data_IF_409874481219
#
_entry.id   IF_409874481219
#
_cell.length_a   1.000
_cell.length_b   1.000
_cell.length_c   1.000
_cell.angle_alpha   90.00
_cell.angle_beta   90.00
_cell.angle_gamma   90.00
#
_symmetry.space_group_name_H-M   'P 1'
#
loop_
_entity.id
_entity.type
_entity.pdbx_description
1 polymer ?
#
# COMPACT_ATOMS: atom_id res chain seq x y z
N UNK A 1 -3.84 8.51 -31.44
CA UNK A 1 -2.79 8.41 -30.98
C UNK A 1 -2.90 7.93 -29.45
N UNK A 2 -3.11 6.51 -29.33
CA UNK A 2 -3.49 6.41 -28.00
C UNK A 2 -2.40 5.79 -27.05
N UNK A 3 -2.17 7.45 -26.04
CA UNK A 3 -1.09 6.96 -24.68
C UNK A 3 -2.17 6.43 -23.70
N UNK A 4 -1.78 4.85 -24.19
CA UNK A 4 -2.18 3.34 -22.80
C UNK A 4 -1.41 3.11 -22.47
N UNK A 5 -0.36 3.90 -22.00
CA UNK A 5 0.65 3.15 -21.34
C UNK A 5 -0.17 3.07 -19.83
N UNK A 6 -0.87 2.06 -19.49
CA UNK A 6 -1.34 2.08 -18.14
C UNK A 6 -0.63 1.06 -17.78
N UNK A 7 0.57 1.60 -17.16
CA UNK A 7 1.70 1.15 -16.14
C UNK A 7 1.41 0.21 -15.75
N UNK A 8 1.43 -1.33 -15.65
CA UNK A 8 0.90 -2.49 -14.84
C UNK A 8 0.62 -2.35 -13.77
N UNK A 9 -0.39 -2.73 -13.29
CA UNK A 9 -1.04 -2.70 -12.22
C UNK A 9 0.35 -3.53 -11.26
N UNK A 10 0.32 -3.36 -10.14
CA UNK A 10 1.43 -4.26 -9.21
C UNK A 10 0.87 -4.10 -7.82
N UNK A 11 1.40 -5.13 -7.08
CA UNK A 11 0.96 -5.92 -6.01
C UNK A 11 2.84 -5.87 -5.38
N UNK A 12 3.09 -5.13 -4.47
CA UNK A 12 4.38 -5.26 -3.70
C UNK A 12 3.92 -5.00 -2.12
N UNK A 13 4.84 -6.00 -1.50
CA UNK A 13 5.15 -5.94 0.09
C UNK A 13 6.23 -5.15 0.21
N UNK A 14 5.96 -4.01 1.35
CA UNK A 14 6.79 -3.10 1.81
C UNK A 14 7.39 -3.36 3.50
N UNK A 15 8.37 -3.32 3.53
CA UNK A 15 8.95 -3.38 5.00
C UNK A 15 8.16 -2.73 5.78
N UNK A 16 8.43 -2.80 7.02
CA UNK A 16 7.59 -1.68 8.32
C UNK A 16 8.35 -0.68 8.46
N UNK A 17 9.99 -0.74 7.87
CA UNK A 17 10.51 0.16 8.45
C UNK A 17 10.63 1.17 7.35
N UNK A 18 10.30 0.85 5.88
CA UNK A 18 9.72 1.70 5.15
C UNK A 18 9.59 3.15 5.50
N UNK A 19 10.00 4.47 5.28
CA UNK A 19 9.86 5.80 5.40
C UNK A 19 8.62 6.23 4.25
N UNK A 20 7.63 6.72 4.90
CA UNK A 20 6.30 7.16 3.95
C UNK A 20 5.73 8.34 4.60
N UNK A 21 5.02 8.61 3.90
CA UNK A 21 4.13 10.25 4.21
C UNK A 21 2.44 9.76 3.90
N UNK A 22 1.57 10.11 5.08
CA UNK A 22 0.37 9.59 4.72
C UNK A 22 -0.62 10.79 4.80
N UNK A 23 0.05 11.89 4.88
CA UNK A 23 -0.61 13.27 4.79
C UNK A 23 -0.29 14.23 4.06
N UNK A 24 0.09 13.37 2.41
CA UNK A 24 -0.06 14.41 1.39
C UNK A 24 1.05 15.46 1.43
N UNK A 25 1.78 15.37 1.82
CA UNK A 25 3.19 16.74 2.42
C UNK A 25 3.03 17.32 3.66
N UNK A 26 2.33 17.18 4.40
CA UNK A 26 1.64 18.42 5.86
C UNK A 26 2.61 17.70 6.70
N UNK A 27 3.35 16.44 6.78
CA UNK A 27 4.07 15.96 7.89
C UNK A 27 5.51 15.24 7.25
N UNK A 28 6.28 15.23 8.00
CA UNK A 28 7.92 14.01 8.14
C UNK A 28 6.95 12.67 7.29
N UNK A 29 7.94 12.63 6.75
CA UNK A 29 8.27 11.01 6.87
C UNK A 29 8.14 10.00 7.78
N UNK A 30 7.41 9.09 7.85
CA UNK A 30 7.39 8.41 9.12
C UNK A 30 7.69 6.82 8.71
N UNK A 31 8.16 5.95 9.88
CA UNK A 31 8.06 4.45 9.52
C UNK A 31 6.55 3.56 9.04
N UNK A 32 6.21 3.11 8.27
CA UNK A 32 5.21 2.25 8.29
C UNK A 32 4.79 1.80 9.43
N UNK A 33 5.32 0.97 10.03
CA UNK A 33 4.83 0.72 11.57
C UNK A 33 4.22 2.23 12.69
N UNK A 34 4.21 2.79 12.50
CA UNK A 34 3.85 4.16 13.08
C UNK A 34 3.24 5.01 12.46
N UNK A 35 2.30 4.27 11.51
CA UNK A 35 1.53 4.78 10.85
C UNK A 35 0.09 4.45 11.46
N UNK A 36 -0.64 5.46 11.97
CA UNK A 36 -2.33 5.28 12.32
C UNK A 36 -3.22 4.92 11.63
N UNK A 37 -4.04 4.18 11.76
CA UNK A 37 -4.97 3.29 11.03
C UNK A 37 -6.20 3.71 11.53
N UNK A 38 -7.20 4.23 10.84
CA UNK A 38 -8.44 4.09 11.11
C UNK A 38 -9.00 2.55 10.92
N UNK A 39 -10.61 2.87 10.84
CA UNK A 39 -11.43 1.25 11.30
C UNK A 39 -11.93 1.66 9.36
N UNK A 40 -11.86 2.68 9.06
CA UNK A 40 -12.14 2.47 7.58
C UNK A 40 -10.61 2.33 6.36
N UNK A 41 -9.77 2.79 7.05
CA UNK A 41 -8.22 2.90 6.61
C UNK A 41 -7.77 1.34 6.54
N UNK A 42 -8.12 0.52 7.71
CA UNK A 42 -8.06 -0.90 8.10
C UNK A 42 -8.94 -2.05 6.84
N UNK A 43 -9.75 -1.23 6.19
CA UNK A 43 -10.95 -2.02 5.67
C UNK A 43 -10.18 -1.45 4.05
N UNK A 44 -10.31 0.01 3.73
CA UNK A 44 -10.05 0.17 2.38
C UNK A 44 -8.78 0.70 1.90
N UNK A 45 -7.67 0.56 2.76
CA UNK A 45 -6.19 1.26 2.68
C UNK A 45 -6.08 2.99 2.79
N UNK A 46 -4.65 3.00 2.49
CA UNK A 46 -4.61 4.43 2.72
C UNK A 46 -3.19 4.66 1.49
N UNK A 47 -3.54 5.97 0.81
CA UNK A 47 -3.55 6.82 0.16
C UNK A 47 -1.75 6.93 0.71
N UNK A 48 -0.29 6.84 0.41
CA UNK A 48 1.04 7.15 0.64
C UNK A 48 1.94 7.63 -0.25
N UNK A 49 2.70 8.85 0.14
CA UNK A 49 4.02 8.65 -0.55
C UNK A 49 5.47 7.97 -0.38
N UNK A 50 5.88 6.81 -0.58
CA UNK A 50 6.88 6.44 -0.48
C UNK A 50 8.63 7.30 -0.52
N UNK A 51 9.25 7.81 0.62
CA UNK A 51 10.09 8.19 0.94
C UNK A 51 11.32 8.13 -0.54
N UNK A 52 12.11 8.81 -1.60
CA UNK A 52 12.74 8.70 -2.45
C UNK A 52 12.00 7.75 -3.72
N UNK A 53 10.82 7.91 -4.10
CA UNK A 53 9.57 7.96 -5.24
C UNK A 53 9.59 9.68 -5.89
N UNK A 54 9.48 8.97 -7.16
CA UNK A 54 9.35 10.49 -7.60
C UNK A 54 8.24 11.05 -7.29
N UNK A 55 8.66 12.06 -7.70
CA UNK A 55 6.42 13.26 -6.64
C UNK A 55 5.64 12.56 -7.04
N UNK A 56 5.34 11.88 -7.93
CA UNK A 56 3.89 12.06 -8.64
C UNK A 56 3.29 10.60 -8.33
N UNK A 57 4.02 9.70 -8.20
CA UNK A 57 3.99 8.15 -7.98
C UNK A 57 3.08 7.82 -6.27
N UNK A 58 2.04 8.49 -5.81
CA UNK A 58 1.36 7.90 -4.95
C UNK A 58 0.95 6.38 -4.88
N UNK A 59 1.08 5.35 -3.68
CA UNK A 59 0.15 4.67 -3.75
C UNK A 59 -0.65 4.18 -2.57
N UNK A 60 -1.23 3.09 -3.09
CA UNK A 60 -2.24 2.61 -1.44
C UNK A 60 -1.59 1.60 -0.92
N UNK A 61 -1.35 1.79 0.11
CA UNK A 61 -1.05 0.92 1.19
C UNK A 61 -2.23 0.16 1.93
N UNK A 62 -2.22 -0.94 1.91
CA UNK A 62 -2.52 -1.94 2.99
C UNK A 62 -2.50 -3.08 4.08
N UNK A 63 -2.94 -2.57 5.12
CA UNK A 63 -2.41 -3.56 6.44
C UNK A 63 -3.28 -5.03 6.30
N UNK A 64 -2.35 -5.93 5.69
CA UNK A 64 -2.95 -7.25 5.76
C UNK A 64 -2.34 -8.27 6.86
N UNK A 65 -3.52 -8.76 7.81
CA UNK A 65 -3.74 -9.48 8.76
C UNK A 65 -3.69 -11.10 8.19
N UNK A 66 -2.43 -11.97 8.22
CA UNK A 66 -2.08 -12.85 7.52
C UNK A 66 -2.22 -14.02 8.49
N UNK A 67 -2.15 -13.74 9.87
CA UNK A 67 -2.14 -14.85 10.72
C UNK A 67 -1.85 -13.91 11.98
N UNK A 68 -2.15 -14.87 13.39
CA UNK A 68 -1.74 -13.64 14.55
C UNK A 68 -1.01 -13.24 14.89
N UNK A 69 0.16 -13.53 14.31
CA UNK A 69 1.57 -13.08 14.47
C UNK A 69 2.35 -12.35 13.09
N UNK A 70 1.76 -12.49 12.00
CA UNK A 70 1.96 -11.87 10.64
C UNK A 70 1.27 -10.86 9.93
N UNK A 71 1.60 -9.67 10.11
CA UNK A 71 1.28 -8.45 9.41
C UNK A 71 2.01 -7.95 8.14
N UNK A 72 1.49 -8.42 7.11
CA UNK A 72 2.22 -7.81 5.56
C UNK A 72 1.62 -6.24 5.59
N UNK A 73 2.35 -5.66 4.73
CA UNK A 73 2.42 -4.45 4.32
C UNK A 73 1.77 -4.09 2.89
N UNK A 74 1.02 -3.95 2.17
CA UNK A 74 1.13 -3.94 0.64
C UNK A 74 1.16 -2.76 -0.02
N UNK A 75 1.59 -2.38 -0.99
CA UNK A 75 1.52 -1.10 -1.17
C UNK A 75 1.10 -1.41 -2.70
N UNK A 76 0.83 -0.97 -3.55
CA UNK A 76 -0.51 -1.19 -5.09
C UNK A 76 -0.20 0.47 -5.96
N UNK A 77 -0.11 0.31 -6.78
CA UNK A 77 -0.47 1.92 -7.94
C UNK A 77 -1.85 2.22 -7.93
N UNK A 78 -2.83 0.65 -7.95
CA UNK A 78 -4.40 1.00 -8.35
C UNK A 78 -4.69 1.64 -6.80
N UNK A 79 -4.65 3.11 -7.02
CA UNK A 79 -5.69 3.70 -6.22
C UNK A 79 -7.14 3.38 -6.29
N UNK A 80 -7.71 2.62 -7.28
CA UNK A 80 -9.03 2.14 -7.02
C UNK A 80 -9.05 1.40 -6.19
N UNK A 81 -8.09 0.53 -6.12
CA UNK A 81 -8.52 -0.85 -4.96
C UNK A 81 -8.63 -0.32 -3.50
N UNK A 82 -9.99 -0.88 -2.84
CA UNK A 82 -10.72 -0.33 -1.74
C UNK A 82 -10.74 -1.14 -0.87
N UNK A 83 -10.69 -2.77 -1.02
CA UNK A 83 -10.31 -3.36 -0.29
C UNK A 83 -9.52 -4.59 -0.02
N UNK A 84 -8.69 -4.28 1.48
CA UNK A 84 -7.60 -5.24 2.45
C UNK A 84 -7.94 -6.78 2.13
N UNK A 85 -9.50 -7.46 1.80
CA UNK A 85 -9.97 -8.82 1.61
C UNK A 85 -9.40 -9.01 0.32
N UNK A 86 -9.62 -7.96 -0.51
CA UNK A 86 -9.11 -8.35 -2.13
C UNK A 86 -7.74 -8.46 -2.46
N UNK A 87 -6.70 -7.43 -1.46
CA UNK A 87 -5.52 -7.36 -1.85
C UNK A 87 -4.90 -8.81 -0.95
N UNK A 88 -5.43 -9.44 -0.09
CA UNK A 88 -5.04 -10.55 0.77
C UNK A 88 -4.98 -11.50 -0.22
N UNK A 89 -6.43 -12.04 -1.51
CA UNK A 89 -6.57 -12.83 -1.73
C UNK A 89 -5.30 -12.65 -2.80
N UNK A 90 -5.15 -11.82 -3.64
CA UNK A 90 -4.29 -11.55 -4.79
C UNK A 90 -2.73 -11.98 -3.98
N UNK A 91 -2.21 -11.37 -2.64
CA UNK A 91 -0.89 -11.52 -2.43
C UNK A 91 -0.59 -13.32 -2.16
N UNK A 92 -1.70 -13.52 -1.22
CA UNK A 92 -1.96 -15.33 -0.97
C UNK A 92 -1.45 -15.77 -1.56
N UNK A 93 -2.46 -15.74 -3.07
CA UNK A 93 -1.85 -16.81 -4.17
C UNK A 93 -0.74 -17.07 -4.55
N UNK A 94 0.41 -16.02 -4.34
CA UNK A 94 1.61 -15.92 -4.26
C UNK A 94 2.62 -16.37 -3.44
N UNK A 95 2.27 -17.19 -2.11
CA UNK A 95 2.72 -18.02 -1.22
C UNK A 95 2.83 -19.51 -1.66
N UNK A 96 2.05 -20.08 -2.64
CA UNK A 96 1.50 -21.32 -2.66
C UNK A 96 1.81 -21.73 -4.29
N UNK A 97 2.54 -21.50 -5.01
CA UNK A 97 3.29 -21.49 -6.32
C UNK A 97 4.94 -21.38 -6.04
#
# INVERSE_FOLDING_TARGET
MLMLDKLKKYYSPLKKNRLVDDTGGSKEYKRIENLIWSQTELKTGKEIKIKKIPKDNKVKLFRVFVSTNRTEYIATNDISQDSTNDVKKICSIRVLG
#
